data_IF_816237486053
#
_entry.id   IF_816237486053
#
_cell.length_a   1.000
_cell.length_b   1.000
_cell.length_c   1.000
_cell.angle_alpha   90.00
_cell.angle_beta   90.00
_cell.angle_gamma   90.00
#
_symmetry.space_group_name_H-M   'P 1'
#
loop_
_entity.id
_entity.type
_entity.pdbx_description
1 polymer ?
#
# COMPACT_ATOMS: atom_id res chain seq x y z
N UNK A 1 -0.22 -9.12 6.06
CA UNK A 1 -0.26 -9.92 4.83
C UNK A 1 0.27 -9.90 3.46
N UNK A 2 0.38 -10.94 2.57
CA UNK A 2 2.07 -10.81 2.33
C UNK A 2 1.71 -10.77 0.79
N UNK A 3 0.84 -9.62 0.70
CA UNK A 3 0.70 -9.33 -0.35
C UNK A 3 2.04 -8.08 -1.07
N UNK A 4 2.46 -8.52 -1.83
CA UNK A 4 3.24 -7.64 -2.85
C UNK A 4 2.39 -7.18 -3.86
N UNK A 5 1.85 -5.24 -3.90
CA UNK A 5 1.57 -4.67 -5.26
C UNK A 5 1.19 -5.43 -6.22
N UNK A 6 0.62 -5.94 -6.87
CA UNK A 6 0.48 -6.02 -8.30
C UNK A 6 1.61 -4.41 -9.12
N UNK A 7 2.75 -5.41 -10.20
CA UNK A 7 3.89 -4.66 -10.56
C UNK A 7 4.61 -3.90 -9.38
N UNK A 8 4.68 -4.85 -8.59
CA UNK A 8 5.73 -3.95 -7.27
C UNK A 8 7.19 -4.80 -8.28
N UNK A 9 8.15 -4.20 -8.79
CA UNK A 9 9.21 -4.91 -9.31
C UNK A 9 9.97 -5.82 -8.86
N UNK A 10 10.37 -6.74 -8.63
CA UNK A 10 10.55 -7.33 -10.55
C UNK A 10 9.40 -8.37 -10.50
N UNK A 11 8.56 -8.39 -9.89
CA UNK A 11 7.37 -9.26 -9.61
C UNK A 11 6.14 -9.71 -10.47
N UNK A 12 5.88 -9.92 -11.69
CA UNK A 12 4.76 -10.46 -12.41
C UNK A 12 3.29 -10.53 -12.04
N UNK A 13 2.53 -9.93 -12.18
CA UNK A 13 1.01 -10.16 -11.39
C UNK A 13 0.92 -12.05 -10.96
N UNK A 14 0.33 -12.50 -10.08
CA UNK A 14 0.50 -13.92 -9.94
C UNK A 14 1.66 -14.79 -10.17
N UNK A 15 3.17 -14.43 -10.05
CA UNK A 15 4.51 -15.07 -9.22
C UNK A 15 4.55 -15.34 -7.76
N UNK A 16 3.40 -14.11 -7.31
CA UNK A 16 3.91 -14.88 -5.97
C UNK A 16 2.75 -15.41 -5.71
N UNK A 17 2.20 -16.85 -4.36
CA UNK A 17 1.24 -17.76 -4.42
C UNK A 17 0.54 -17.13 -3.11
N UNK A 18 1.60 -16.01 -2.63
CA UNK A 18 0.71 -14.72 -1.41
C UNK A 18 0.56 -14.24 -1.58
N UNK A 19 0.64 -13.35 -3.02
CA UNK A 19 -0.54 -12.06 -3.52
C UNK A 19 -2.16 -12.14 -2.90
N UNK A 20 -2.33 -11.31 -2.53
CA UNK A 20 -3.38 -11.46 -2.14
C UNK A 20 -4.74 -11.24 -3.41
N UNK A 21 -5.93 -11.33 -2.96
CA UNK A 21 -6.81 -10.92 -4.49
C UNK A 21 -7.03 -9.92 -4.07
N UNK A 22 -6.42 -8.72 -5.02
CA UNK A 22 -7.36 -7.31 -4.97
C UNK A 22 -8.84 -7.16 -5.37
N UNK A 23 -9.32 -5.64 -5.22
CA UNK A 23 -10.41 -5.46 -6.13
C UNK A 23 -10.33 -4.99 -7.08
N UNK A 24 -9.03 -4.73 -7.20
CA UNK A 24 -8.74 -4.97 -9.21
C UNK A 24 -9.45 -5.63 -9.73
N UNK A 25 -8.51 -7.16 -9.11
CA UNK A 25 -8.99 -8.60 -9.98
C UNK A 25 -10.14 -8.64 -9.73
N UNK A 26 -11.73 -8.43 -8.94
CA UNK A 26 -12.42 -8.27 -9.27
C UNK A 26 -12.79 -6.92 -10.09
N UNK A 27 -12.90 -5.96 -10.03
CA UNK A 27 -13.08 -4.81 -10.40
C UNK A 27 -13.03 -4.76 -11.95
N UNK A 28 -12.29 -5.65 -12.78
CA UNK A 28 -12.29 -5.81 -13.96
C UNK A 28 -12.72 -7.23 -14.63
N UNK A 29 -13.66 -7.82 -13.44
CA UNK A 29 -14.40 -9.05 -13.55
C UNK A 29 -16.28 -9.10 -14.26
N UNK A 30 -16.34 -9.70 -15.30
CA UNK A 30 -17.32 -9.80 -16.41
C UNK A 30 -18.20 -10.84 -16.11
N UNK A 31 -17.76 -11.83 -15.00
CA UNK A 31 -18.75 -12.94 -14.20
C UNK A 31 -19.66 -12.40 -13.48
N UNK A 32 -21.15 -12.80 -13.41
CA UNK A 32 -21.94 -12.70 -12.69
C UNK A 32 -21.86 -13.04 -11.46
N UNK A 33 -20.62 -14.14 -11.15
CA UNK A 33 -20.98 -14.37 -9.85
C UNK A 33 -18.74 -14.41 -9.14
N UNK A 34 -19.22 -12.98 -8.92
CA UNK A 34 -17.38 -12.65 -8.10
C UNK A 34 -16.98 -13.38 -7.16
N UNK A 35 -17.90 -14.00 -6.18
CA UNK A 35 -18.07 -14.66 -5.17
C UNK A 35 -16.96 -16.48 -5.76
N UNK A 36 -17.74 -16.97 -7.07
CA UNK A 36 -17.37 -18.35 -7.19
C UNK A 36 -15.79 -18.05 -7.75
N UNK A 37 -15.54 -16.68 -8.51
CA UNK A 37 -14.24 -16.45 -9.13
C UNK A 37 -13.66 -16.34 -8.20
N UNK A 38 -13.67 -15.81 -6.68
CA UNK A 38 -12.62 -15.70 -6.04
C UNK A 38 -12.62 -16.65 -5.34
N UNK A 39 -13.50 -17.63 -5.19
CA UNK A 39 -12.97 -19.00 -4.43
C UNK A 39 -12.35 -19.53 -5.06
N UNK A 40 -12.40 -19.90 -6.30
CA UNK A 40 -11.82 -21.13 -7.35
C UNK A 40 -10.68 -20.37 -7.41
N UNK A 41 -10.25 -19.31 -7.42
CA UNK A 41 -8.97 -18.37 -7.53
C UNK A 41 -7.63 -18.73 -6.22
N UNK A 42 -8.74 -18.28 -5.43
CA UNK A 42 -8.08 -18.46 -3.83
C UNK A 42 -7.40 -20.18 -3.61
N UNK A 43 -8.44 -21.09 -4.11
CA UNK A 43 -8.54 -22.96 -3.86
C UNK A 43 -7.32 -22.85 -4.99
N UNK A 44 -7.29 -22.56 -5.88
CA UNK A 44 -5.59 -22.73 -6.74
C UNK A 44 -4.67 -22.22 -6.48
N UNK A 45 -4.73 -21.03 -5.87
CA UNK A 45 -3.73 -20.43 -5.16
C UNK A 45 -3.05 -21.34 -3.83
N UNK A 46 -3.84 -21.52 -3.05
CA UNK A 46 -3.66 -22.34 -2.00
C UNK A 46 -3.20 -23.95 -2.53
N UNK A 47 -3.84 -24.44 -3.40
CA UNK A 47 -3.21 -25.78 -4.06
C UNK A 47 -1.91 -25.66 -3.96
N UNK A 48 -1.79 -24.89 -4.87
CA UNK A 48 -0.34 -24.33 -5.46
C UNK A 48 0.68 -24.15 -4.38
N UNK A 49 0.47 -23.32 -3.41
CA UNK A 49 1.10 -23.40 -2.61
C UNK A 49 1.62 -24.85 -1.69
N UNK A 50 0.48 -25.82 -1.17
CA UNK A 50 0.26 -26.80 -0.78
C UNK A 50 1.64 -27.64 -1.68
N UNK A 51 1.52 -28.14 -3.02
CA UNK A 51 2.31 -28.19 -3.68
C UNK A 51 3.94 -27.83 -3.69
N UNK A 52 3.95 -26.43 -3.82
CA UNK A 52 5.89 -26.43 -3.10
C UNK A 52 5.74 -26.59 -1.57
N UNK A 53 4.93 -26.64 -0.80
CA UNK A 53 5.20 -27.00 0.74
C UNK A 53 6.04 -28.43 0.34
N UNK A 54 4.92 -29.20 -0.09
CA UNK A 54 4.87 -30.98 -0.19
C UNK A 54 6.62 -31.06 -0.97
N UNK A 55 6.62 -30.43 -1.79
CA UNK A 55 7.75 -30.22 -2.82
C UNK A 55 9.09 -30.06 -2.29
N UNK A 56 8.88 -29.47 -1.02
CA UNK A 56 10.15 -28.47 0.21
C UNK A 56 11.02 -27.56 -0.93
N UNK A 57 10.17 -27.17 -1.62
CA UNK A 57 10.37 -25.75 -2.65
C UNK A 57 10.29 -24.42 -1.81
N UNK A 58 9.59 -24.80 -1.08
CA UNK A 58 9.47 -23.11 0.47
C UNK A 58 9.57 -23.75 1.52
N UNK A 59 10.07 -23.33 2.43
CA UNK A 59 10.52 -23.49 3.31
C UNK A 59 9.69 -22.51 4.42
N UNK A 60 8.75 -22.67 5.45
CA UNK A 60 8.63 -21.40 6.32
C UNK A 60 9.17 -21.48 7.56
N UNK A 61 10.03 -20.57 7.71
CA UNK A 61 10.37 -19.91 9.41
C UNK A 61 9.92 -19.15 10.21
N UNK A 62 9.41 -19.33 11.38
CA UNK A 62 8.34 -18.48 12.37
C UNK A 62 9.38 -18.31 13.36
N UNK A 63 9.43 -17.07 13.71
CA UNK A 63 10.57 -16.28 14.62
C UNK A 63 9.42 -15.78 15.22
N UNK A 64 9.79 -15.17 16.90
CA UNK A 64 8.86 -13.96 17.75
C UNK A 64 10.35 -13.10 18.32
N UNK A 65 10.50 -12.01 18.57
CA UNK A 65 11.49 -11.46 18.40
C UNK A 65 10.75 -10.30 18.67
N UNK A 66 11.72 -8.56 18.83
CA UNK A 66 11.59 -7.24 19.27
C UNK A 66 11.73 -6.84 17.91
N UNK A 67 11.12 -5.72 17.12
CA UNK A 67 11.27 -5.29 16.38
C UNK A 67 12.03 -3.51 16.22
N UNK A 68 13.39 -3.79 16.49
CA UNK A 68 14.35 -3.26 16.46
C UNK A 68 15.34 -2.81 15.82
N UNK A 69 16.20 -1.72 15.43
CA UNK A 69 17.58 -1.83 15.00
C UNK A 69 18.58 -2.73 15.43
N UNK A 70 18.61 -2.89 16.93
CA UNK A 70 19.50 -3.63 17.57
C UNK A 70 19.05 -4.90 18.16
N UNK A 71 17.97 -5.01 17.39
CA UNK A 71 17.05 -6.81 17.68
C UNK A 71 18.21 -7.49 17.38
N UNK A 72 18.53 -8.65 17.96
CA UNK A 72 19.27 -9.87 17.40
C UNK A 72 19.24 -10.57 16.09
N UNK A 73 17.92 -10.58 16.35
CA UNK A 73 17.13 -10.87 14.95
C UNK A 73 17.86 -10.45 13.70
N UNK A 74 17.95 -8.93 13.70
CA UNK A 74 18.53 -8.06 12.80
C UNK A 74 19.75 -8.99 11.50
N UNK A 75 20.78 -9.20 12.74
CA UNK A 75 21.74 -9.97 12.30
C UNK A 75 21.94 -11.32 11.32
N UNK A 76 20.17 -11.60 11.99
CA UNK A 76 20.11 -13.17 11.62
C UNK A 76 19.32 -13.17 10.00
N UNK A 77 18.25 -12.02 10.07
CA UNK A 77 17.79 -11.46 8.56
C UNK A 77 18.75 -10.99 7.50
N UNK A 78 19.29 -10.55 7.99
CA UNK A 78 20.48 -10.24 6.99
C UNK A 78 21.65 -10.89 6.45
N UNK A 79 21.67 -12.09 7.14
CA UNK A 79 22.55 -13.50 7.03
C UNK A 79 21.58 -14.34 5.77
N UNK A 80 20.37 -14.09 5.50
CA UNK A 80 19.53 -14.60 4.96
C UNK A 80 20.00 -14.40 3.92
N UNK A 81 20.76 -12.79 3.17
CA UNK A 81 20.58 -11.91 2.17
C UNK A 81 19.34 -12.31 0.97
N UNK A 82 18.20 -11.65 2.04
CA UNK A 82 16.63 -11.40 1.38
C UNK A 82 16.81 -10.58 0.22
N UNK A 83 16.20 -11.02 -0.80
CA UNK A 83 15.69 -10.35 -2.19
C UNK A 83 14.99 -9.40 -2.50
N UNK A 84 14.16 -10.00 -1.59
CA UNK A 84 12.64 -9.28 -1.23
C UNK A 84 12.38 -9.35 0.59
N UNK A 85 11.97 -8.24 0.77
CA UNK A 85 11.43 -7.88 2.09
C UNK A 85 10.08 -7.03 2.50
N UNK A 86 9.43 -8.01 2.78
CA UNK A 86 7.95 -6.85 3.05
C UNK A 86 8.15 -6.82 4.70
N UNK A 87 7.26 -5.78 4.93
CA UNK A 87 7.67 -4.62 6.27
C UNK A 87 6.30 -4.96 6.59
N UNK A 88 4.96 -5.13 5.82
CA UNK A 88 3.73 -5.34 6.40
C UNK A 88 3.63 -3.86 7.01
N UNK A 89 3.16 -3.37 8.14
CA UNK A 89 2.37 -1.90 8.89
C UNK A 89 3.80 -1.94 9.75
N UNK A 90 4.87 -2.51 9.64
CA UNK A 90 5.77 -2.28 10.94
C UNK A 90 6.48 -0.65 10.94
N UNK A 91 5.95 -0.39 9.68
CA UNK A 91 6.37 0.95 9.60
C UNK A 91 5.25 2.43 10.38
N UNK A 92 4.53 1.57 10.42
CA UNK A 92 3.40 2.79 11.11
C UNK A 92 3.99 2.73 12.84
N UNK A 93 4.95 1.89 13.43
CA UNK A 93 5.27 1.98 14.64
C UNK A 93 6.53 2.28 15.07
N UNK A 94 7.21 2.67 13.93
CA UNK A 94 8.63 2.98 14.43
C UNK A 94 8.63 4.56 13.84
N UNK A 95 9.30 5.58 14.06
CA UNK A 95 9.69 6.68 13.29
C UNK A 95 10.58 6.52 12.35
N UNK A 96 10.41 7.00 11.07
CA UNK A 96 11.13 6.98 9.94
C UNK A 96 12.48 6.78 9.54
N UNK A 97 13.36 7.45 10.30
CA UNK A 97 14.45 7.25 10.95
C UNK A 97 15.12 5.71 11.20
N UNK A 98 14.22 5.97 12.54
CA UNK A 98 14.61 4.20 13.01
C UNK A 98 14.18 3.29 12.14
N UNK A 99 12.97 3.40 11.51
CA UNK A 99 12.50 2.62 10.49
C UNK A 99 13.45 2.50 9.16
N UNK A 100 14.02 3.05 8.62
CA UNK A 100 15.36 3.20 7.48
C UNK A 100 16.84 2.60 8.07
N UNK A 101 16.93 2.43 9.56
CA UNK A 101 18.10 2.13 10.11
C UNK A 101 17.62 0.50 10.02
N UNK A 102 17.04 0.39 11.04
CA UNK A 102 16.29 -1.28 10.96
C UNK A 102 16.12 -1.69 9.70
N UNK A 103 15.79 -1.33 8.34
CA UNK A 103 15.33 -1.79 7.03
C UNK A 103 16.69 -2.05 6.54
N UNK A 104 18.24 -1.02 6.81
CA UNK A 104 18.83 -1.07 6.21
C UNK A 104 19.61 -2.19 6.75
N UNK A 105 19.73 -2.38 7.85
CA UNK A 105 20.46 -3.47 8.83
C UNK A 105 20.05 -4.68 8.60
N UNK A 106 18.95 -5.09 7.75
CA UNK A 106 18.39 -6.41 7.88
C UNK A 106 18.53 -6.60 5.86
N UNK A 107 19.04 -5.31 5.49
CA UNK A 107 19.05 -6.00 3.73
C UNK A 107 20.58 -5.38 3.56
N UNK A 108 21.69 -5.33 4.75
CA UNK A 108 23.28 -4.67 4.63
C UNK A 108 24.21 -5.39 3.35
N UNK A 109 23.76 -6.47 2.92
CA UNK A 109 24.38 -7.31 1.48
C UNK A 109 24.07 -6.67 0.36
N UNK A 110 23.11 -6.32 0.11
CA UNK A 110 22.64 -5.18 -1.00
C UNK A 110 21.44 -6.30 -1.74
N UNK A 111 21.52 -6.01 -2.90
CA UNK A 111 20.32 -6.84 -3.54
C UNK A 111 18.90 -6.98 -3.15
N UNK A 112 18.30 -6.27 -2.37
CA UNK A 112 17.05 -6.90 -1.80
C UNK A 112 16.60 -5.50 -1.43
N UNK A 113 14.79 -5.90 -2.81
CA UNK A 113 13.57 -4.67 -2.42
C UNK A 113 12.83 -4.80 -1.57
N UNK A 114 12.28 -3.95 -1.14
CA UNK A 114 11.75 -3.60 0.20
C UNK A 114 10.64 -3.08 -0.43
N UNK A 115 9.16 -3.92 0.52
CA UNK A 115 7.81 -3.64 -0.03
C UNK A 115 7.32 -3.25 1.55
N UNK A 116 6.54 -2.17 1.98
CA UNK A 116 6.03 -1.86 3.28
C UNK A 116 4.53 -1.12 2.88
N UNK A 117 3.72 -0.78 3.83
CA UNK A 117 2.38 -0.63 3.44
C UNK A 117 2.01 0.28 5.10
N UNK A 118 1.46 1.55 5.10
CA UNK A 118 1.14 2.39 6.01
C UNK A 118 -0.24 2.33 5.74
N UNK A 119 -0.95 2.23 7.09
CA UNK A 119 -2.21 2.42 7.23
C UNK A 119 -3.10 3.26 8.44
N UNK A 120 -1.64 3.73 9.40
CA UNK A 120 -1.95 4.81 9.68
C UNK A 120 -1.44 6.28 9.97
N UNK A 121 -0.73 6.48 8.54
CA UNK A 121 -0.33 7.83 8.44
C UNK A 121 -1.06 8.67 8.44
N UNK A 122 -2.33 8.57 8.18
CA UNK A 122 -2.98 9.69 8.27
C UNK A 122 -3.82 10.62 9.31
N UNK A 123 -3.41 9.18 10.27
CA UNK A 123 -3.42 9.83 11.43
C UNK A 123 -2.77 11.09 12.34
N UNK A 124 -1.60 11.04 11.49
CA UNK A 124 -0.78 12.17 12.07
C UNK A 124 -0.48 12.91 11.05
N UNK A 125 -1.50 13.09 10.07
CA UNK A 125 -1.06 14.07 8.84
C UNK A 125 -2.12 15.21 9.16
N UNK A 126 -2.15 16.45 9.64
CA UNK A 126 -3.43 17.30 9.49
C UNK A 126 -3.59 17.75 8.20
N UNK A 127 -4.66 17.69 8.32
CA UNK A 127 -5.24 17.95 7.01
C UNK A 127 -6.19 16.99 6.19
N UNK A 128 -5.89 15.38 7.04
CA UNK A 128 -6.39 14.48 6.39
C UNK A 128 -7.92 13.88 6.52
N UNK A 129 -8.02 14.64 7.82
CA UNK A 129 -9.65 14.44 8.07
C UNK A 129 -10.05 15.89 8.26
N UNK A 130 -11.71 15.40 7.88
CA UNK A 130 -12.49 16.48 7.27
C UNK A 130 -12.87 17.45 8.90
N UNK A 131 -12.51 16.87 10.17
CA UNK A 131 -12.75 17.68 11.21
C UNK A 131 -11.46 18.57 11.12
N UNK A 132 -10.35 18.53 10.72
CA UNK A 132 -9.30 19.33 10.65
C UNK A 132 -9.58 20.53 9.76
N UNK A 133 -10.85 21.06 9.59
CA UNK A 133 -11.21 22.08 8.83
C UNK A 133 -12.68 22.48 9.77
N UNK A 134 -12.85 22.45 10.62
CA UNK A 134 -13.63 23.02 11.36
C UNK A 134 -13.28 24.45 11.56
N UNK A 135 -14.40 25.34 11.73
CA UNK A 135 -14.64 26.97 11.30
C UNK A 135 -14.65 27.12 9.91
N UNK A 136 -14.15 26.14 8.94
CA UNK A 136 -14.11 26.50 7.48
C UNK A 136 -15.24 25.77 6.57
N UNK A 137 -16.69 26.38 6.40
CA UNK A 137 -17.75 25.35 5.79
C UNK A 137 -17.78 25.87 4.32
N UNK A 138 -17.10 26.59 4.00
CA UNK A 138 -16.76 26.52 2.11
C UNK A 138 -15.64 25.46 1.84
N UNK A 139 -14.58 24.82 2.48
CA UNK A 139 -13.90 24.10 2.48
C UNK A 139 -14.09 22.54 2.82
N UNK A 140 -15.13 22.23 3.72
CA UNK A 140 -15.65 21.33 4.14
C UNK A 140 -16.63 21.08 3.05
N UNK A 141 -17.50 22.12 2.55
CA UNK A 141 -18.96 21.67 1.50
C UNK A 141 -17.66 21.08 -0.04
N UNK A 142 -16.33 21.52 -0.13
CA UNK A 142 -15.60 21.43 -1.50
C UNK A 142 -14.70 19.73 -1.19
N UNK A 143 -14.67 19.46 -0.03
CA UNK A 143 -14.44 18.29 0.29
C UNK A 143 -15.43 17.15 0.29
N UNK A 144 -16.78 17.55 0.56
CA UNK A 144 -17.73 16.83 0.44
C UNK A 144 -17.85 16.36 -0.60
N UNK A 145 -18.43 17.40 -1.65
CA UNK A 145 -18.48 17.37 -3.04
C UNK A 145 -17.65 16.64 -3.71
N UNK A 146 -16.28 17.17 -3.55
CA UNK A 146 -14.85 16.32 -4.21
C UNK A 146 -14.96 14.87 -4.08
N UNK A 147 -15.25 14.19 -2.54
CA UNK A 147 -15.16 12.41 -2.14
C UNK A 147 -16.69 12.47 -3.29
N UNK A 148 -17.98 13.08 -3.19
CA UNK A 148 -18.57 11.91 -4.01
C UNK A 148 -18.34 11.94 -5.14
N UNK A 149 -17.63 13.08 -6.16
CA UNK A 149 -17.79 12.79 -7.50
C UNK A 149 -16.35 11.98 -8.05
N UNK A 150 -15.52 11.77 -7.14
CA UNK A 150 -14.50 10.95 -6.62
C UNK A 150 -15.17 9.43 -6.78
N UNK A 151 -16.20 8.83 -6.02
CA UNK A 151 -17.07 8.37 -5.89
C UNK A 151 -18.22 8.06 -7.18
N UNK A 152 -18.49 8.71 -8.00
CA UNK A 152 -19.48 8.59 -9.03
C UNK A 152 -18.56 8.23 -10.29
N UNK A 153 -17.00 8.76 -9.95
CA UNK A 153 -16.33 8.57 -11.79
C UNK A 153 -15.58 7.25 -11.56
N UNK A 154 -15.49 6.61 -9.90
CA UNK A 154 -15.05 5.32 -9.77
C UNK A 154 -16.11 4.55 -10.51
N UNK A 155 -17.59 4.76 -10.19
CA UNK A 155 -18.72 3.91 -10.33
C UNK A 155 -18.29 3.45 -11.91
N UNK A 156 -18.25 4.80 -12.77
CA UNK A 156 -18.49 5.04 -14.16
C UNK A 156 -16.91 4.05 -14.90
N UNK A 157 -15.84 3.98 -14.16
CA UNK A 157 -14.83 3.18 -14.85
C UNK A 157 -14.48 2.04 -14.65
N UNK A 158 -15.65 1.50 -13.29
CA UNK A 158 -15.26 -0.16 -12.80
C UNK A 158 -16.77 -0.44 -13.34
N UNK A 159 -16.59 -1.59 -14.20
CA UNK A 159 -17.46 -2.18 -14.82
C UNK A 159 -18.55 -3.15 -13.62
N UNK A 160 -17.78 -3.31 -12.96
CA UNK A 160 -18.64 -3.86 -11.56
C UNK A 160 -18.38 -3.15 -10.10
N UNK A 161 -18.08 -2.10 -10.18
CA UNK A 161 -17.94 -0.71 -9.47
C UNK A 161 -19.42 -0.19 -8.47
N UNK A 162 -20.39 -0.83 -9.07
CA UNK A 162 -21.23 -0.72 -8.08
C UNK A 162 -21.54 -1.73 -7.69
N UNK A 163 -21.24 -2.98 -8.20
CA UNK A 163 -21.36 -3.54 -7.08
C UNK A 163 -20.05 -3.90 -5.52
N UNK A 164 -19.28 -3.10 -5.91
CA UNK A 164 -17.90 -3.61 -4.85
C UNK A 164 -18.48 -1.89 -4.21
N UNK A 165 -19.22 -0.90 -4.61
CA UNK A 165 -19.73 0.01 -3.81
C UNK A 165 -20.72 0.03 -3.40
N UNK A 166 -21.22 -1.06 -3.02
CA UNK A 166 -22.77 -1.29 -2.55
C UNK A 166 -22.34 -2.20 -1.50
N UNK A 167 -23.13 -1.59 0.22
CA UNK A 167 -23.95 -0.83 0.39
C UNK A 167 -23.40 0.44 0.10
N UNK A 168 -24.53 1.58 -0.07
CA UNK A 168 -24.08 3.23 0.19
C UNK A 168 -23.55 2.96 1.24
N UNK A 169 -22.63 4.64 0.96
CA UNK A 169 -21.71 4.86 1.85
C UNK A 169 -22.44 5.18 3.23
N UNK A 170 -22.62 4.25 4.26
CA UNK A 170 -22.94 4.96 5.80
C UNK A 170 -21.86 5.55 6.49
N UNK A 171 -20.74 5.84 5.84
CA UNK A 171 -19.57 6.99 6.95
C UNK A 171 -19.09 8.10 5.68
N UNK A 172 -19.29 9.33 6.15
CA UNK A 172 -18.99 9.83 5.60
C UNK A 172 -17.60 10.44 5.53
N UNK A 173 -17.40 10.29 6.83
CA UNK A 173 -15.77 10.54 7.18
C UNK A 173 -15.02 9.25 6.63
N UNK A 174 -15.33 8.19 5.78
CA UNK A 174 -14.10 7.70 5.52
C UNK A 174 -13.98 7.59 4.08
N UNK A 175 -15.22 8.57 3.28
CA UNK A 175 -14.93 8.85 1.77
C UNK A 175 -14.42 10.03 2.17
N UNK A 176 -14.68 10.89 2.60
CA UNK A 176 -13.96 12.52 2.79
C UNK A 176 -12.50 12.08 3.23
N UNK A 177 -12.20 11.51 4.40
CA UNK A 177 -10.88 10.99 4.93
C UNK A 177 -9.98 10.51 3.43
N UNK A 178 -10.59 9.24 2.33
CA UNK A 178 -10.12 8.97 1.48
C UNK A 178 -9.49 9.93 0.39
N UNK A 179 -10.86 10.77 0.25
CA UNK A 179 -10.48 11.85 -1.04
C UNK A 179 -8.81 12.96 -0.42
N UNK A 180 -9.25 13.33 0.98
CA UNK A 180 -8.09 13.84 1.66
C UNK A 180 -6.88 13.16 1.28
N UNK A 181 -7.01 11.56 1.79
CA UNK A 181 -5.46 10.75 1.58
C UNK A 181 -5.17 10.74 0.07
N UNK A 182 -5.99 11.08 -0.87
CA UNK A 182 -5.28 11.00 -1.92
C UNK A 182 -4.59 12.22 -2.57
N UNK A 183 -5.17 13.57 -1.63
CA UNK A 183 -4.19 15.08 -2.08
C UNK A 183 -2.81 14.98 -1.17
N UNK A 184 -3.08 14.06 -0.24
CA UNK A 184 -1.65 14.35 0.98
C UNK A 184 -0.63 13.03 1.20
N UNK A 185 -1.20 11.67 0.03
CA UNK A 185 -0.07 10.42 0.19
C UNK A 185 1.34 10.57 0.16
N UNK A 186 0.93 11.86 -1.23
CA UNK A 186 2.84 12.17 -1.68
C UNK A 186 3.65 12.81 -0.79
N UNK A 187 2.83 13.70 -0.19
CA UNK A 187 3.23 14.09 0.34
C UNK A 187 4.23 13.94 1.71
N UNK A 188 3.65 12.76 2.76
CA UNK A 188 4.01 11.89 3.41
C UNK A 188 4.75 10.92 3.01
N UNK A 189 5.13 10.65 1.84
CA UNK A 189 5.75 9.36 1.35
C UNK A 189 7.30 10.13 0.85
N UNK A 190 7.05 11.09 0.94
CA UNK A 190 8.44 12.33 0.82
C UNK A 190 8.77 12.31 2.19
N UNK A 191 8.16 12.81 3.15
CA UNK A 191 8.33 13.04 4.62
C UNK A 191 9.33 11.17 5.08
N UNK A 192 8.17 10.62 5.27
CA UNK A 192 8.85 9.15 5.28
C UNK A 192 10.59 8.73 4.87
N UNK A 193 10.77 9.27 3.54
CA UNK A 193 12.02 8.56 2.68
C UNK A 193 12.50 9.83 3.15
N UNK A 194 12.18 10.87 3.85
CA UNK A 194 13.09 12.29 3.73
C UNK A 194 15.02 11.86 4.38
N UNK A 195 14.26 11.06 5.83
CA UNK A 195 15.66 10.92 6.65
C UNK A 195 16.50 9.35 5.98
N UNK A 196 16.17 9.38 5.12
CA UNK A 196 16.17 7.53 5.09
C UNK A 196 17.96 7.55 4.00
N UNK A 197 18.16 8.72 4.06
CA UNK A 197 19.49 8.80 3.13
C UNK A 197 19.56 8.20 1.85
N UNK A 198 20.56 7.79 0.92
CA UNK A 198 20.56 7.15 -0.42
C UNK A 198 19.86 6.08 -0.74
N UNK A 199 18.81 6.17 -1.66
CA UNK A 199 17.86 4.90 -1.74
C UNK A 199 16.90 5.49 -3.04
N UNK A 200 16.64 4.03 -3.71
CA UNK A 200 15.63 4.46 -4.81
C UNK A 200 13.94 4.05 -4.63
N UNK A 201 13.32 5.13 -4.73
CA UNK A 201 11.83 4.63 -4.44
C UNK A 201 11.47 4.31 -6.09
N UNK A 202 10.96 2.92 -5.77
CA UNK A 202 10.20 2.66 -7.30
C UNK A 202 8.70 3.38 -7.67
N UNK A 203 7.62 3.15 -6.59
CA UNK A 203 6.39 3.08 -6.95
C UNK A 203 5.74 2.95 -5.58
N UNK A 204 4.56 4.34 -5.17
CA UNK A 204 4.24 4.37 -4.06
C UNK A 204 2.56 4.18 -4.37
N UNK A 205 1.28 3.66 -4.24
CA UNK A 205 0.47 4.00 -4.64
C UNK A 205 -0.83 3.71 -3.39
N UNK A 206 -2.02 4.65 -3.64
CA UNK A 206 -3.26 4.59 -2.72
C UNK A 206 -3.86 3.29 -3.19
N UNK A 207 -4.15 2.27 -1.92
CA UNK A 207 -5.55 1.51 -2.59
C UNK A 207 -6.78 1.81 -3.18
N UNK A 208 -7.13 1.90 -4.23
CA UNK A 208 -8.48 1.82 -4.57
C UNK A 208 -9.47 1.85 -3.64
N UNK A 209 -10.53 3.07 -3.55
CA UNK A 209 -11.14 3.05 -2.28
C UNK A 209 -12.02 1.92 -2.49
N UNK A 210 -12.68 1.37 -1.22
CA UNK A 210 -13.68 0.37 -0.69
C UNK A 210 -14.19 0.56 0.31
N UNK A 211 -15.40 0.83 -0.19
CA UNK A 211 -16.72 0.80 1.01
C UNK A 211 -16.53 -0.56 2.30
N UNK A 212 -16.17 -1.39 2.28
CA UNK A 212 -16.05 -2.41 2.64
C UNK A 212 -14.84 -3.15 3.34
N UNK A 213 -13.47 -2.20 2.87
CA UNK A 213 -12.28 -2.03 3.48
C UNK A 213 -12.18 -1.77 4.50
N UNK A 214 -11.87 -2.38 5.69
CA UNK A 214 -12.00 -1.67 7.02
C UNK A 214 -10.95 -0.61 6.88
N UNK A 215 -9.95 -0.70 6.29
CA UNK A 215 -9.12 0.92 6.08
C UNK A 215 -8.89 1.34 4.49
N UNK A 216 -9.76 2.42 4.13
CA UNK A 216 -9.32 2.59 2.29
C UNK A 216 -8.09 2.92 2.83
N UNK A 217 -7.30 4.05 3.04
CA UNK A 217 -6.33 4.83 3.57
C UNK A 217 -4.91 4.11 3.43
N UNK A 218 -5.01 2.79 2.67
CA UNK A 218 -3.80 2.14 2.89
C UNK A 218 -3.08 2.51 1.71
N UNK A 219 -1.39 3.12 2.11
CA UNK A 219 -0.40 3.61 1.48
C UNK A 219 0.61 2.58 0.93
N UNK A 220 0.81 1.72 0.36
CA UNK A 220 1.53 0.98 -0.28
C UNK A 220 2.95 1.52 -1.16
N UNK A 221 3.89 1.07 -0.65
CA UNK A 221 5.66 1.67 -1.30
C UNK A 221 6.71 0.45 -1.59
N UNK A 222 6.88 0.34 -2.04
CA UNK A 222 8.53 0.04 -2.98
C UNK A 222 9.49 1.31 -2.99
N UNK A 223 10.63 0.35 -2.68
CA UNK A 223 11.94 1.11 -2.79
C UNK A 223 13.45 0.14 -2.42
N UNK A 224 14.37 0.42 -2.94
CA UNK A 224 15.70 -0.15 -2.61
C UNK A 224 17.10 0.73 -1.75
N UNK A 225 17.73 0.26 -0.98
CA UNK A 225 19.27 0.82 -0.14
C UNK A 225 19.90 0.41 -1.62
N UNK A 226 19.67 -0.29 -2.62
CA UNK A 226 20.71 -0.66 -3.17
C UNK A 226 21.00 0.25 -4.87
N UNK A 227 22.04 1.25 -5.12
CA UNK A 227 21.53 2.19 -5.91
C UNK A 227 21.85 1.47 -7.58
N UNK A 228 22.73 0.78 -7.20
CA UNK A 228 22.68 -0.25 -8.30
C UNK A 228 21.88 -1.38 -9.27
N UNK A 229 20.50 -1.10 -8.62
CA UNK A 229 19.73 -2.04 -8.71
C UNK A 229 18.85 -1.15 -9.36
N UNK A 230 18.49 -1.55 -10.78
CA UNK A 230 16.68 -0.88 -11.36
C UNK A 230 15.85 -1.40 -10.86
N UNK A 231 14.75 -0.24 -10.20
CA UNK A 231 13.20 -0.52 -10.12
C UNK A 231 12.97 -0.28 -11.43
N UNK A 232 12.16 -1.19 -12.43
CA UNK A 232 11.52 -1.06 -13.34
C UNK A 232 10.13 0.00 -12.88
N UNK A 233 9.86 0.96 -12.92
CA UNK A 233 8.82 1.38 -12.64
C UNK A 233 7.55 1.21 -13.43
N UNK A 234 6.76 0.91 -12.48
CA UNK A 234 5.28 0.53 -12.96
C UNK A 234 4.55 1.67 -13.62
N UNK A 235 4.83 1.75 -15.35
CA UNK A 235 3.68 2.82 -15.18
C UNK A 235 3.45 4.16 -14.90
N UNK A 236 4.39 5.57 -14.71
CA UNK A 236 4.07 7.04 -14.90
C UNK A 236 3.48 7.53 -13.72
N UNK A 237 4.47 6.87 -12.31
CA UNK A 237 4.40 8.16 -11.74
C UNK A 237 6.00 8.73 -10.85
N UNK A 238 6.42 9.49 -12.48
CA UNK A 238 7.11 10.89 -11.75
C UNK A 238 6.46 11.49 -10.85
N UNK A 239 7.54 11.87 -9.95
CA UNK A 239 7.22 13.32 -9.08
C UNK A 239 7.36 14.24 -9.32
N UNK A 240 6.30 14.40 -10.58
CA UNK A 240 5.69 15.98 -11.22
C UNK A 240 4.63 16.51 -9.85
N UNK A 241 5.00 17.88 -9.71
CA UNK A 241 4.29 18.55 -8.97
C UNK A 241 2.68 18.60 -9.39
N UNK A 242 1.93 17.68 -8.81
CA UNK A 242 0.46 18.26 -9.11
C UNK A 242 0.26 19.09 -8.19
N UNK A 243 0.44 20.42 -8.64
CA UNK A 243 -0.30 21.58 -7.77
C UNK A 243 -1.88 20.91 -7.44
N UNK A 244 -2.18 20.44 -6.39
CA UNK A 244 -3.55 20.37 -5.35
C UNK A 244 -4.20 21.85 -6.33
N UNK A 245 -5.25 21.93 -6.96
CA UNK A 245 -6.19 22.80 -7.26
C UNK A 245 -6.12 23.58 -5.37
N UNK A 246 -5.61 25.04 -5.66
CA UNK A 246 -5.10 26.44 -4.64
C UNK A 246 -6.25 25.82 -3.50
N UNK A 247 -5.50 25.31 -2.19
CA UNK A 247 -6.22 25.51 -1.06
C UNK A 247 -6.41 26.58 -0.32
N UNK A 248 -7.25 27.47 -0.36
CA UNK A 248 -6.87 28.93 0.41
C UNK A 248 -6.63 28.61 1.53
N UNK A 249 -4.51 28.89 1.53
CA UNK A 249 -4.45 28.71 3.20
C UNK A 249 -4.06 30.19 2.73
N UNK A 250 -5.53 31.34 3.92
CA UNK A 250 -5.17 32.61 4.15
C UNK A 250 -5.96 32.55 5.33
#
# INVERSE_FOLDING_TARGET
>A
MWSLPPSAPPLEKGESAFNAVEIDDLAQCQEPNIRQKLSGELLRRLARLRTWLQSKEVVLDLRRDFVSPEAAIVGWIERLHPWTMSWSNVLDYLPPKEFHKLARSCSAQGDTIHYGYSMNWIAEVYGSCIMDYDGHPEAVAKIIEGSHEMCQQAERLMPSGKLLLLPPHETPMNITGHFLAMGLHKRWARYFFSDAGELQVGMFSMQTYNPLATNANCLSMTWTYDMDMELKSASGTELADDAMPDCPMS
#
